data_IF_651888671991
#
_entry.id   IF_651888671991
#
_cell.length_a   1.000
_cell.length_b   1.000
_cell.length_c   1.000
_cell.angle_alpha   90.00
_cell.angle_beta   90.00
_cell.angle_gamma   90.00
#
_symmetry.space_group_name_H-M   'P 1'
#
loop_
_entity.id
_entity.type
_entity.pdbx_description
1 polymer ?
#
# COMPACT_ATOMS: atom_id res chain seq x y z
N UNK A 1 -11.68 33.36 -6.93
CA UNK A 1 -11.40 32.03 -7.13
C UNK A 1 -10.21 31.23 -6.52
N UNK A 2 -10.70 30.18 -5.45
CA UNK A 2 -9.92 29.49 -4.80
C UNK A 2 -10.10 28.34 -4.83
N UNK A 3 -10.29 28.03 -6.10
CA UNK A 3 -11.07 26.34 -6.38
C UNK A 3 -9.81 25.50 -7.43
N UNK A 4 -8.71 25.74 -7.22
CA UNK A 4 -7.83 24.85 -8.17
C UNK A 4 -6.40 24.06 -7.40
N UNK A 5 -6.94 24.28 -6.59
CA UNK A 5 -5.98 23.57 -5.19
C UNK A 5 -5.97 21.71 -5.81
N UNK A 6 -5.83 21.33 -7.08
CA UNK A 6 -5.26 19.87 -7.07
C UNK A 6 -5.12 19.45 -6.03
N UNK A 7 -5.83 18.69 -4.61
CA UNK A 7 -5.41 17.66 -4.15
C UNK A 7 -4.69 16.64 -4.50
N UNK A 8 -4.03 16.16 -4.18
CA UNK A 8 -3.69 14.90 -4.58
C UNK A 8 -3.19 13.87 -3.35
N UNK A 9 -3.75 12.53 -3.16
CA UNK A 9 -3.07 11.88 -2.49
C UNK A 9 -2.03 10.38 -2.30
N UNK A 10 -1.50 10.12 -1.83
CA UNK A 10 0.02 9.41 -2.00
C UNK A 10 -0.86 8.43 -1.02
N UNK A 11 -0.74 7.24 -1.48
CA UNK A 11 -0.97 5.81 -0.46
C UNK A 11 0.07 5.04 -0.38
N UNK A 12 0.19 4.45 0.85
CA UNK A 12 1.41 3.33 0.77
C UNK A 12 0.56 2.14 1.84
N UNK A 13 0.40 1.09 1.12
CA UNK A 13 0.14 -0.57 2.19
C UNK A 13 -1.04 -0.11 2.88
N UNK A 14 -1.31 0.43 4.12
CA UNK A 14 -2.62 0.25 4.73
C UNK A 14 -2.94 1.58 4.35
N UNK A 15 -1.85 2.78 3.87
CA UNK A 15 -2.19 3.75 3.31
C UNK A 15 -2.73 4.13 2.52
N UNK A 16 -2.47 3.12 1.06
CA UNK A 16 -3.29 2.98 0.04
C UNK A 16 -4.84 2.16 0.19
N UNK A 17 -5.11 1.63 1.35
CA UNK A 17 -6.15 0.89 1.06
C UNK A 17 -7.48 2.12 2.07
N UNK A 18 -6.76 3.22 2.93
CA UNK A 18 -7.09 3.95 3.46
C UNK A 18 -7.44 5.44 2.98
N UNK A 19 -6.56 5.28 2.00
CA UNK A 19 -6.61 6.60 0.62
C UNK A 19 -7.94 6.14 -0.23
N UNK A 20 -8.36 5.26 -0.61
CA UNK A 20 -9.56 4.50 -1.38
C UNK A 20 -10.66 4.90 -0.71
N UNK A 21 -11.16 4.66 0.54
CA UNK A 21 -12.25 4.95 1.49
C UNK A 21 -12.41 6.79 1.47
N UNK A 22 -10.79 7.27 1.31
CA UNK A 22 -11.19 8.68 1.69
C UNK A 22 -11.59 9.23 0.46
N UNK A 23 -10.41 8.92 -1.15
CA UNK A 23 -11.38 8.91 -2.34
C UNK A 23 -12.82 8.71 -2.74
N UNK A 24 -13.06 8.15 -2.43
CA UNK A 24 -14.47 7.36 -2.49
C UNK A 24 -16.01 8.10 -1.60
N UNK A 25 -15.29 8.96 -1.13
CA UNK A 25 -16.20 9.96 0.18
C UNK A 25 -16.53 9.00 1.18
N UNK A 26 -16.58 7.49 1.17
CA UNK A 26 -17.15 7.05 2.19
C UNK A 26 -16.95 7.16 3.41
N UNK A 27 -17.24 7.92 4.01
CA UNK A 27 -16.84 8.56 5.27
C UNK A 27 -16.96 7.46 6.97
N UNK A 28 -15.68 6.78 7.21
CA UNK A 28 -15.61 5.88 8.23
C UNK A 28 -15.80 4.41 8.00
N UNK A 29 -15.92 4.85 6.42
CA UNK A 29 -15.10 3.16 6.02
C UNK A 29 -13.92 2.92 6.15
N UNK A 30 -13.08 3.57 6.59
CA UNK A 30 -11.53 3.04 6.77
C UNK A 30 -11.72 2.66 8.60
N UNK A 31 -12.36 3.58 9.62
CA UNK A 31 -12.34 3.27 10.47
C UNK A 31 -13.28 1.36 10.60
N UNK A 32 -14.40 1.58 9.84
CA UNK A 32 -15.02 0.40 10.25
C UNK A 32 -14.57 -1.17 9.66
N UNK A 33 -13.89 -1.09 8.63
CA UNK A 33 -13.13 -2.23 8.10
C UNK A 33 -11.51 -2.50 8.94
N UNK A 34 -10.77 -1.14 9.44
CA UNK A 34 -9.97 -1.81 10.31
C UNK A 34 -10.15 -2.08 11.83
N UNK A 35 -11.07 -1.85 11.95
CA UNK A 35 -11.20 -2.18 13.32
C UNK A 35 -12.39 -2.92 13.63
N UNK A 36 -13.51 -2.63 13.10
CA UNK A 36 -14.96 -3.43 13.37
C UNK A 36 -14.64 -4.67 12.56
N UNK A 37 -14.49 -4.95 11.24
CA UNK A 37 -14.57 -6.20 10.49
C UNK A 37 -12.97 -6.98 10.84
N UNK A 38 -11.88 -5.91 11.43
CA UNK A 38 -10.69 -6.90 12.00
C UNK A 38 -11.02 -7.65 13.13
N UNK A 39 -12.18 -6.98 14.03
CA UNK A 39 -12.61 -7.37 15.39
C UNK A 39 -13.07 -8.86 15.00
N UNK A 40 -14.33 -8.52 13.73
CA UNK A 40 -15.33 -9.92 13.71
C UNK A 40 -14.55 -10.75 12.76
N UNK A 41 -13.80 -10.81 11.87
CA UNK A 41 -13.46 -11.74 10.75
C UNK A 41 -12.14 -11.95 10.85
N UNK A 42 -11.27 -11.65 12.02
CA UNK A 42 -9.57 -11.99 12.00
C UNK A 42 -8.43 -12.01 11.22
N UNK A 43 -8.97 -10.99 10.12
CA UNK A 43 -8.52 -10.88 8.92
C UNK A 43 -7.15 -11.32 8.88
N UNK A 44 -6.57 -10.84 10.07
CA UNK A 44 -4.45 -10.52 9.89
C UNK A 44 -4.37 -11.50 11.38
N UNK A 45 -3.82 -12.61 10.92
CA UNK A 45 -3.16 -13.51 11.71
C UNK A 45 -2.18 -14.81 10.87
N UNK A 46 -1.31 -15.48 12.16
CA UNK A 46 -0.23 -16.26 11.93
C UNK A 46 -1.06 -17.56 11.71
N UNK A 47 -2.49 -17.81 11.79
CA UNK A 47 -3.74 -18.90 11.10
C UNK A 47 -3.44 -18.53 9.67
N UNK A 48 -3.96 -17.67 8.75
CA UNK A 48 -3.72 -17.20 7.67
C UNK A 48 -2.50 -18.16 6.83
N UNK A 49 -1.26 -17.33 8.00
CA UNK A 49 0.12 -17.98 7.10
C UNK A 49 0.03 -19.68 7.34
N UNK A 50 -0.06 -19.80 7.99
CA UNK A 50 -0.16 -21.45 7.93
C UNK A 50 -1.02 -22.30 6.70
N UNK A 51 -2.40 -21.40 6.69
CA UNK A 51 -3.30 -22.03 5.65
C UNK A 51 -3.40 -21.87 4.37
N UNK A 52 -2.76 -20.22 4.26
CA UNK A 52 -2.55 -19.50 2.81
C UNK A 52 -1.09 -19.17 2.18
N UNK A 53 -0.66 -19.18 3.24
CA UNK A 53 0.79 -18.56 3.27
C UNK A 53 0.92 -17.33 2.93
N UNK A 54 0.20 -16.19 3.79
CA UNK A 54 -0.22 -15.11 3.78
C UNK A 54 -0.82 -14.92 5.08
N UNK A 55 0.07 -13.53 5.37
CA UNK A 55 -0.76 -13.05 7.13
C UNK A 55 -2.04 -12.29 7.21
N UNK A 56 -2.62 -11.43 5.72
CA UNK A 56 -3.42 -11.12 5.42
C UNK A 56 -4.54 -12.11 4.55
N UNK A 57 -5.62 -11.83 5.41
CA UNK A 57 -7.02 -12.95 3.85
C UNK A 57 -7.59 -11.87 3.27
N UNK A 58 -6.40 -12.15 1.73
CA UNK A 58 -6.67 -11.01 0.38
C UNK A 58 -7.76 -11.37 -0.09
N UNK A 59 -8.65 -12.62 -0.02
CA UNK A 59 -9.61 -12.80 -0.91
C UNK A 59 -10.67 -12.07 0.10
N UNK A 60 -10.68 -11.92 1.22
CA UNK A 60 -11.75 -11.21 2.22
C UNK A 60 -11.32 -9.42 2.11
N UNK A 61 -10.42 -9.04 2.13
CA UNK A 61 -9.90 -7.61 2.09
C UNK A 61 -10.10 -7.34 0.72
N UNK A 62 -9.94 -8.18 0.30
CA UNK A 62 -9.98 -7.20 -1.81
C UNK A 62 -11.43 -7.42 -2.67
N UNK A 63 -11.58 -8.86 -2.23
CA UNK A 63 -12.92 -9.38 -3.02
C UNK A 63 -14.23 -9.07 -2.29
N UNK A 64 -14.41 -10.10 -0.96
CA UNK A 64 -15.54 -10.23 -0.41
C UNK A 64 -15.73 -8.90 0.33
N UNK A 65 -14.83 -7.55 0.91
CA UNK A 65 -15.57 -6.42 1.95
C UNK A 65 -15.74 -5.46 0.88
N UNK A 66 -14.97 -5.36 -0.57
CA UNK A 66 -15.55 -3.92 -1.09
C UNK A 66 -16.80 -4.53 -2.32
N UNK A 67 -16.86 -5.86 -2.93
CA UNK A 67 -18.19 -6.50 -2.98
C UNK A 67 -19.44 -6.62 -2.26
N UNK A 68 -18.96 -7.76 -1.00
CA UNK A 68 -20.89 -7.46 -0.48
C UNK A 68 -20.34 -7.40 1.21
N UNK A 69 -20.05 -7.28 1.93
CA UNK A 69 -19.48 -6.79 3.08
C UNK A 69 -19.79 -5.92 3.21
N UNK A 70 -18.85 -4.88 2.63
CA UNK A 70 -18.64 -3.46 3.04
C UNK A 70 -18.55 -2.79 1.31
N UNK A 71 -19.16 -2.56 0.95
CA UNK A 71 -19.43 -2.17 -0.46
C UNK A 71 -18.49 -1.28 -0.92
N UNK A 72 -17.61 -1.18 -1.85
CA UNK A 72 -16.81 0.37 -2.30
C UNK A 72 -17.77 0.85 -3.57
N UNK A 73 -17.67 2.41 -3.57
CA UNK A 73 -18.49 2.93 -4.28
C UNK A 73 -16.89 2.92 -5.30
N UNK A 74 -17.11 2.52 -6.04
CA UNK A 74 -16.06 2.60 -7.62
C UNK A 74 -16.62 3.75 -8.10
N UNK A 75 -18.06 4.08 -8.35
CA UNK A 75 -18.13 5.20 -9.25
C UNK A 75 -18.05 6.57 -8.55
N UNK A 76 -18.25 6.87 -7.00
CA UNK A 76 -17.52 8.33 -6.66
C UNK A 76 -15.87 8.28 -6.73
N UNK A 77 -15.14 7.39 -6.66
CA UNK A 77 -14.14 6.71 -6.76
C UNK A 77 -13.15 7.61 -8.07
N UNK A 78 -14.04 6.88 -9.38
CA UNK A 78 -13.67 7.63 -10.61
C UNK A 78 -14.10 8.93 -10.81
N UNK A 79 -14.98 9.16 -10.29
CA UNK A 79 -15.75 10.77 -10.51
C UNK A 79 -14.93 11.67 -9.75
N UNK A 80 -13.77 11.49 -8.75
CA UNK A 80 -13.31 11.92 -7.77
C UNK A 80 -12.68 13.08 -9.00
N UNK A 81 -12.54 14.85 -8.62
CA UNK A 81 -11.45 15.01 -9.22
C UNK A 81 -9.91 14.76 -8.87
N UNK A 82 -9.81 14.65 -7.49
CA UNK A 82 -8.60 14.47 -6.71
C UNK A 82 -7.58 13.35 -7.87
N UNK A 83 -6.42 13.51 -7.43
CA UNK A 83 -5.46 12.27 -8.15
C UNK A 83 -5.20 11.74 -6.70
N UNK A 84 -4.91 10.60 -7.07
CA UNK A 84 -4.73 9.57 -6.60
C UNK A 84 -3.39 8.45 -6.89
N UNK A 85 -2.41 8.40 -5.76
CA UNK A 85 -1.30 7.85 -6.28
C UNK A 85 -1.20 6.78 -5.10
N UNK A 86 -0.92 5.07 -5.82
CA UNK A 86 -0.76 3.96 -5.26
C UNK A 86 0.55 3.52 -4.91
N UNK A 87 1.45 3.49 -4.13
CA UNK A 87 2.73 3.25 -3.83
C UNK A 87 3.33 1.64 -4.38
N UNK A 88 3.83 0.73 -4.67
CA UNK A 88 4.44 -0.50 -4.83
C UNK A 88 5.85 -0.48 -5.00
N UNK A 89 6.29 -1.73 -4.80
CA UNK A 89 8.02 -2.41 -5.17
C UNK A 89 8.29 -2.88 -6.31
N UNK A 90 8.41 -3.13 -7.08
CA UNK A 90 9.00 -3.49 -8.38
C UNK A 90 10.15 -4.65 -8.05
N UNK A 91 9.71 -5.71 -8.21
CA UNK A 91 10.36 -6.83 -7.60
C UNK A 91 11.35 -6.59 -8.76
N UNK A 92 10.99 -6.99 -10.31
CA UNK A 92 12.45 -6.72 -11.42
C UNK A 92 13.30 -5.20 -10.96
N UNK A 93 12.95 -3.80 -10.63
CA UNK A 93 13.74 -3.31 -10.93
C UNK A 93 14.35 -2.78 -9.39
N UNK A 94 13.49 -3.54 -8.26
CA UNK A 94 14.14 -3.12 -6.59
C UNK A 94 13.28 -1.93 -6.45
N UNK A 95 12.43 -0.88 -7.00
CA UNK A 95 12.16 0.89 -7.24
C UNK A 95 10.40 1.09 -7.06
N UNK A 96 10.36 2.02 -6.49
CA UNK A 96 9.46 2.41 -6.47
C UNK A 96 8.23 2.68 -7.87
N UNK A 97 7.48 2.27 -7.70
CA UNK A 97 6.13 2.27 -8.96
C UNK A 97 4.89 3.42 -7.70
N UNK A 98 4.78 4.12 -8.93
CA UNK A 98 3.70 4.97 -8.64
C UNK A 98 2.47 4.70 -9.22
N UNK A 99 1.29 3.89 -9.17
CA UNK A 99 0.23 4.04 -10.04
C UNK A 99 -0.47 5.09 -9.96
N UNK A 100 -1.70 5.31 -10.87
CA UNK A 100 -3.27 6.33 -10.92
C UNK A 100 -4.01 5.59 -11.26
N UNK A 101 -4.97 5.17 -11.38
CA UNK A 101 -5.83 4.31 -11.82
C UNK A 101 -7.42 4.96 -11.71
N UNK A 102 -7.73 5.19 -12.76
CA UNK A 102 -9.69 6.16 -12.74
C UNK A 102 -10.25 5.52 -13.44
N UNK A 103 -10.01 4.60 -14.07
CA UNK A 103 -11.10 3.84 -14.80
C UNK A 103 -11.66 2.23 -14.59
N UNK A 104 -10.25 1.53 -14.60
CA UNK A 104 -10.46 -0.18 -14.36
C UNK A 104 -10.62 -0.25 -12.67
N UNK A 105 -11.58 -0.70 -12.22
CA UNK A 105 -11.82 -1.78 -10.99
C UNK A 105 -11.06 -2.21 -10.81
N UNK A 106 -10.30 -3.42 -11.62
CA UNK A 106 -10.00 -4.52 -10.99
C UNK A 106 -8.82 -4.25 -11.12
N UNK A 107 -7.96 -3.45 -11.98
CA UNK A 107 -6.48 -2.99 -11.62
C UNK A 107 -6.24 -1.73 -10.74
N UNK A 108 -7.52 -1.63 -10.08
CA UNK A 108 -7.33 -0.84 -8.88
C UNK A 108 -7.16 -1.29 -7.68
N UNK A 109 -7.82 -2.72 -7.64
CA UNK A 109 -7.66 -3.68 -6.93
C UNK A 109 -6.13 -4.35 -7.08
N UNK A 110 -6.07 -5.09 -7.87
CA UNK A 110 -4.32 -5.25 -8.23
C UNK A 110 -3.36 -4.23 -7.51
N UNK A 111 -3.33 -3.31 -7.83
CA UNK A 111 -2.28 -2.22 -7.51
C UNK A 111 -2.41 -2.23 -5.41
N UNK A 112 -3.71 -1.93 -5.55
CA UNK A 112 -3.73 -1.91 -3.72
C UNK A 112 -3.14 -3.11 -3.05
N UNK A 113 -3.85 -4.30 -3.72
CA UNK A 113 -3.31 -5.51 -3.14
C UNK A 113 -1.68 -5.75 -3.24
N UNK A 114 -1.24 -5.16 -4.17
CA UNK A 114 0.37 -4.89 -4.78
C UNK A 114 1.14 -4.19 -3.32
N UNK A 115 0.43 -2.91 -3.01
CA UNK A 115 1.00 -2.07 -2.37
C UNK A 115 0.78 -3.08 -0.93
N UNK A 116 -0.03 -3.76 -0.32
CA UNK A 116 -0.25 -4.40 0.80
C UNK A 116 0.28 -5.88 1.27
N UNK A 117 1.37 -6.13 -0.38
CA UNK A 117 1.69 -7.32 0.04
C UNK A 117 3.67 -7.17 0.77
N UNK A 118 3.13 -7.50 2.35
CA UNK A 118 3.96 -7.53 2.57
C UNK A 118 5.39 -8.28 2.42
N UNK A 119 6.57 -8.21 2.50
CA UNK A 119 7.63 -9.47 2.15
C UNK A 119 7.42 -10.47 3.32
N UNK A 120 8.24 -11.73 2.60
CA UNK A 120 7.88 -12.38 3.68
C UNK A 120 6.78 -13.31 3.70
N UNK A 121 5.76 -12.39 4.33
CA UNK A 121 4.00 -13.06 5.06
C UNK A 121 3.14 -12.86 4.15
N UNK A 122 3.53 -12.19 2.58
CA UNK A 122 2.62 -12.23 1.72
C UNK A 122 3.17 -12.52 0.51
N UNK A 123 1.88 -13.38 -0.34
CA UNK A 123 2.44 -13.17 -1.53
C UNK A 123 3.10 -12.40 -2.70
N UNK A 124 3.83 -12.35 -3.64
CA UNK A 124 3.79 -11.51 -4.67
C UNK A 124 2.87 -10.97 -5.28
N UNK A 125 2.04 -10.09 -5.55
CA UNK A 125 1.27 -9.75 -6.44
C UNK A 125 1.73 -9.66 -7.90
N UNK A 126 0.73 -9.25 -8.74
CA UNK A 126 1.00 -8.95 -9.80
C UNK A 126 0.46 -7.53 -10.64
N UNK A 127 1.12 -6.39 -11.04
CA UNK A 127 -0.17 -5.56 -11.61
C UNK A 127 0.93 -5.23 -13.19
N UNK A 128 -0.26 -5.34 -14.19
CA UNK A 128 0.05 -5.91 -15.87
C UNK A 128 0.89 -6.59 -15.59
N UNK A 129 0.77 -7.82 -15.12
CA UNK A 129 1.91 -8.99 -15.13
C UNK A 129 3.17 -8.75 -14.62
N UNK A 130 3.89 -7.53 -14.28
CA UNK A 130 4.97 -7.27 -13.20
C UNK A 130 5.19 -7.58 -11.95
N UNK A 131 5.40 -8.51 -11.33
CA UNK A 131 5.47 -8.76 -9.95
C UNK A 131 5.91 -7.54 -9.31
N UNK A 132 4.98 -7.33 -7.93
CA UNK A 132 4.86 -6.30 -7.28
C UNK A 132 5.25 -6.73 -6.25
N UNK A 133 5.98 -5.86 -4.36
CA UNK A 133 5.53 -5.99 -3.35
C UNK A 133 5.12 -4.88 -2.46
N UNK A 134 4.61 -4.46 -1.63
CA UNK A 134 4.69 -3.57 -0.56
C UNK A 134 5.53 -2.39 -1.18
N UNK A 135 4.52 -1.41 -1.36
CA UNK A 135 5.67 -0.01 -1.59
C UNK A 135 6.63 0.51 -0.59
N UNK A 136 6.26 0.19 0.56
CA UNK A 136 6.77 0.31 1.56
C UNK A 136 8.50 0.22 2.12
N UNK A 137 8.71 -1.07 0.95
CA UNK A 137 9.79 -1.66 1.17
C UNK A 137 10.80 -0.45 0.44
N UNK A 138 10.72 0.38 -0.71
CA UNK A 138 11.35 1.59 -0.77
C UNK A 138 11.09 2.84 -0.80
N UNK A 139 9.61 3.14 -0.73
CA UNK A 139 9.34 4.84 -0.43
C UNK A 139 8.02 4.52 0.13
N UNK A 140 8.26 4.67 2.30
CA UNK A 140 7.42 4.12 2.72
C UNK A 140 6.42 6.09 3.08
N UNK A 141 7.39 6.80 2.91
CA UNK A 141 6.45 8.18 3.03
C UNK A 141 6.85 9.38 1.83
N UNK A 142 6.25 8.84 0.81
CA UNK A 142 6.49 9.71 -0.76
C UNK A 142 6.72 10.70 -0.37
N UNK A 143 7.21 12.07 0.63
CA UNK A 143 6.99 12.99 0.70
C UNK A 143 7.93 13.41 -0.70
N UNK A 144 9.21 13.16 -0.79
CA UNK A 144 9.97 13.92 -2.18
C UNK A 144 9.22 13.45 -3.47
N UNK A 145 8.36 12.16 -3.71
CA UNK A 145 7.75 12.37 -4.82
C UNK A 145 6.49 13.31 -4.87
N UNK A 146 6.08 13.79 -3.62
CA UNK A 146 5.08 14.63 -3.71
C UNK A 146 5.33 16.29 -4.18
N UNK A 147 7.07 16.47 -3.45
CA UNK A 147 7.87 17.38 -3.81
C UNK A 147 8.30 17.82 -5.33
N UNK A 148 8.56 16.34 -5.49
CA UNK A 148 9.03 16.72 -7.12
C UNK A 148 7.96 16.80 -8.21
N UNK A 149 6.71 16.42 -7.43
CA UNK A 149 5.53 16.77 -8.76
C UNK A 149 5.30 17.85 -8.41
N UNK A 150 6.08 18.86 -7.37
CA UNK A 150 5.26 20.41 -8.08
C UNK A 150 4.30 20.86 -6.52
N UNK A 151 4.31 19.88 -5.60
CA UNK A 151 3.35 19.93 -4.72
C UNK A 151 4.34 20.90 -3.17
N UNK A 152 3.76 21.89 -3.13
CA UNK A 152 4.66 22.64 -1.88
C UNK A 152 4.20 22.30 -0.85
N UNK A 153 2.89 22.11 -0.57
CA UNK A 153 2.35 22.19 0.66
C UNK A 153 1.69 20.66 1.03
N UNK A 154 2.49 20.03 1.76
CA UNK A 154 2.15 18.60 2.02
C UNK A 154 1.83 18.14 3.48
N UNK A 155 0.63 17.18 3.98
CA UNK A 155 0.29 17.05 4.96
C UNK A 155 1.11 15.38 5.08
N UNK A 156 1.13 15.07 6.14
CA UNK A 156 2.32 14.34 6.45
C UNK A 156 1.51 12.97 7.59
N UNK A 157 0.23 12.05 7.01
CA UNK A 157 -0.07 10.95 8.15
C UNK A 157 1.09 10.14 8.74
N UNK A 158 1.54 10.28 9.58
CA UNK A 158 2.57 9.21 10.33
C UNK A 158 1.75 7.96 11.48
N UNK A 159 2.32 7.25 11.27
CA UNK A 159 1.32 5.77 11.79
C UNK A 159 2.17 5.54 13.01
N UNK A 160 3.19 6.19 13.76
CA UNK A 160 4.37 5.96 14.36
C UNK A 160 4.50 7.40 15.41
N UNK A 161 4.39 7.22 16.93
CA UNK A 161 4.52 8.45 17.71
C UNK A 161 5.30 9.32 17.24
N UNK A 162 5.45 10.34 17.75
CA UNK A 162 6.55 11.69 17.87
C UNK A 162 7.49 10.92 18.54
N UNK A 163 8.93 11.38 17.89
CA UNK A 163 10.49 10.85 18.41
C UNK A 163 10.50 9.45 17.82
N UNK A 164 9.54 8.69 17.53
CA UNK A 164 10.14 7.29 17.02
C UNK A 164 11.32 7.25 16.02
N UNK A 165 11.87 6.57 16.04
CA UNK A 165 13.65 6.35 15.23
C UNK A 165 13.50 4.82 15.39
N UNK A 166 13.80 3.98 14.05
CA UNK A 166 13.90 2.98 13.55
C UNK A 166 14.83 2.45 13.84
N UNK A 167 15.71 1.70 14.78
CA UNK A 167 16.43 1.45 15.06
C UNK A 167 17.01 0.53 13.81
N UNK A 168 18.60 1.06 14.13
CA UNK A 168 19.43 0.24 12.78
C UNK A 168 19.88 -0.95 13.02
N UNK A 169 19.77 -2.52 12.13
CA UNK A 169 19.78 -3.74 12.15
C UNK A 169 20.37 -3.90 10.83
N UNK A 170 21.18 -4.43 11.20
CA UNK A 170 22.08 -4.48 10.21
C UNK A 170 21.50 -5.97 9.40
N UNK A 171 20.44 -6.50 8.83
CA UNK A 171 19.78 -7.94 8.34
C UNK A 171 19.95 -7.98 6.74
N UNK A 172 20.84 -8.67 6.25
CA UNK A 172 21.45 -9.44 5.17
C UNK A 172 20.18 -10.43 4.87
N UNK A 173 19.61 -10.06 4.16
CA UNK A 173 18.62 -11.43 3.65
C UNK A 173 19.17 -12.26 2.52
N UNK A 174 19.01 -13.68 3.06
CA UNK A 174 19.76 -15.29 2.42
C UNK A 174 19.64 -15.24 0.92
N UNK A 175 20.47 -15.09 0.01
CA UNK A 175 20.53 -15.44 -1.38
C UNK A 175 19.14 -16.39 -1.61
N UNK A 176 19.08 -17.21 -1.11
CA UNK A 176 18.28 -17.92 -1.62
C UNK A 176 16.76 -17.64 -1.83
N UNK A 177 16.14 -16.50 -0.64
CA UNK A 177 15.50 -15.74 -0.68
C UNK A 177 14.56 -14.49 -1.46
N UNK A 178 13.80 -14.96 -1.98
CA UNK A 178 13.45 -13.61 -3.91
C UNK A 178 14.39 -14.16 -4.18
N UNK A 179 15.19 -15.13 -4.48
CA UNK A 179 16.08 -15.77 -5.29
C UNK A 179 16.15 -15.14 -7.11
N UNK A 180 14.79 -14.92 -7.47
CA UNK A 180 14.42 -14.54 -8.82
C UNK A 180 14.35 -13.24 -9.05
N UNK A 181 14.46 -12.05 -7.73
CA UNK A 181 14.26 -10.75 -7.70
C UNK A 181 15.47 -10.15 -7.04
N UNK A 182 17.12 -9.99 -7.22
CA UNK A 182 17.80 -9.69 -6.96
C UNK A 182 18.01 -8.49 -6.52
N UNK A 183 17.56 -7.57 -7.19
CA UNK A 183 17.28 -6.28 -7.48
C UNK A 183 16.44 -5.69 -6.02
N UNK A 184 15.18 -6.50 -6.03
CA UNK A 184 13.89 -6.43 -4.62
C UNK A 184 14.88 -6.91 -3.36
N UNK A 185 15.43 -7.92 -3.48
CA UNK A 185 16.51 -8.38 -2.81
C UNK A 185 17.24 -7.37 -1.77
N UNK A 186 18.09 -6.49 -2.69
CA UNK A 186 19.10 -5.50 -2.63
C UNK A 186 17.95 -4.35 -2.08
N UNK A 187 16.49 -3.89 -2.38
CA UNK A 187 16.23 -2.76 -1.31
C UNK A 187 15.54 -3.44 -0.38
N UNK A 188 15.49 -4.49 -0.16
CA UNK A 188 14.60 -4.86 1.12
C UNK A 188 15.92 -4.80 2.03
N UNK A 189 17.10 -5.54 1.91
CA UNK A 189 18.23 -5.52 2.60
C UNK A 189 18.78 -3.74 2.83
N UNK A 190 18.12 -2.74 2.08
CA UNK A 190 18.75 -1.22 2.54
C UNK A 190 17.61 -0.76 3.10
N UNK A 191 16.57 -1.23 3.14
CA UNK A 191 15.13 -0.76 4.32
C UNK A 191 15.23 -1.53 5.63
N UNK A 192 15.67 -2.67 5.46
CA UNK A 192 16.00 -3.01 6.96
C UNK A 192 17.58 -2.83 7.98
N UNK A 193 18.24 -2.11 6.87
CA UNK A 193 19.60 -1.24 7.61
C UNK A 193 19.55 -0.11 7.70
N UNK A 194 18.89 0.76 6.71
CA UNK A 194 18.50 2.54 6.73
C UNK A 194 17.34 2.66 8.37
N UNK A 195 18.64 3.67 8.91
CA UNK A 195 17.50 4.40 9.57
C UNK A 195 16.97 5.41 8.55
N UNK A 196 15.99 5.63 8.29
CA UNK A 196 15.50 7.21 7.56
C UNK A 196 13.94 7.11 8.36
N UNK A 197 13.61 8.39 9.00
CA UNK A 197 13.22 9.85 8.54
C UNK A 197 13.98 10.30 9.39
#
# INVERSE_FOLDING_TARGET
>A
AASDVYKRQIGVSAGACNGLSYMSRQRGRAKYSNIDLLEKYHYIGLKHLLKKRNILDFDLLFTEFPEHILPYDYQAYFDSPERYVMVTTNCLTGEADYFEEKKDKNRVIDIVRASSSLPFVCPIAYVDGIPMLDGGIVDSIPLQRAIHDGYRNNVVVLTRNHGYRKENKDIRIPPFVYRKYPKMREALSRRLSLIHI
#
